data_IF_797891734596
#
_entry.id   IF_797891734596
#
_cell.length_a   1.000
_cell.length_b   1.000
_cell.length_c   1.000
_cell.angle_alpha   90.00
_cell.angle_beta   90.00
_cell.angle_gamma   90.00
#
_symmetry.space_group_name_H-M   'P 1'
#
loop_
_entity.id
_entity.type
_entity.pdbx_description
1 polymer ?
#
# COMPACT_ATOMS: atom_id res chain seq x y z
N UNK A 1 24.19 -6.23 -11.47
CA UNK A 1 24.27 -5.86 -9.80
C UNK A 1 24.57 -6.97 -8.72
N UNK A 2 25.99 -6.76 -7.93
CA UNK A 2 26.08 -7.98 -6.89
C UNK A 2 25.44 -7.54 -5.28
N UNK A 3 25.25 -8.24 -4.84
CA UNK A 3 24.40 -7.53 -3.20
C UNK A 3 24.96 -9.19 -2.54
N UNK A 4 25.49 -8.43 -1.43
CA UNK A 4 25.86 -9.29 -0.53
C UNK A 4 25.11 -10.16 0.02
N UNK A 5 25.02 -11.47 0.37
CA UNK A 5 23.77 -12.64 1.23
C UNK A 5 24.37 -12.17 2.74
N UNK A 6 23.56 -12.09 3.82
CA UNK A 6 23.76 -12.14 5.21
C UNK A 6 23.23 -13.07 5.74
N UNK A 7 23.76 -13.80 6.64
CA UNK A 7 22.92 -14.22 7.02
C UNK A 7 21.92 -13.61 8.80
N UNK A 8 21.05 -14.15 9.34
CA UNK A 8 20.29 -14.14 10.03
C UNK A 8 20.75 -13.29 11.48
N UNK A 9 22.57 -13.30 11.39
CA UNK A 9 23.64 -13.39 12.53
C UNK A 9 23.52 -11.30 12.06
N UNK A 10 23.53 -10.96 10.78
CA UNK A 10 24.34 -10.24 9.93
C UNK A 10 25.76 -10.44 9.87
N UNK A 11 26.17 -11.92 8.95
CA UNK A 11 27.69 -11.57 8.80
C UNK A 11 26.91 -12.42 7.68
N UNK A 12 28.00 -11.98 6.33
CA UNK A 12 28.18 -11.88 5.16
C UNK A 12 28.55 -13.41 4.81
N UNK A 13 27.93 -14.41 3.92
CA UNK A 13 27.92 -15.39 3.93
C UNK A 13 28.13 -15.68 2.60
N UNK A 14 27.76 -15.07 1.42
CA UNK A 14 28.10 -15.04 0.04
C UNK A 14 27.79 -14.03 -0.64
N UNK A 15 27.48 -13.89 -1.98
CA UNK A 15 27.08 -13.26 -2.66
C UNK A 15 25.68 -13.42 -4.03
N UNK A 16 25.42 -12.85 -4.35
CA UNK A 16 24.26 -12.67 -5.30
C UNK A 16 23.88 -12.21 -6.75
N UNK A 17 24.36 -12.36 -7.80
CA UNK A 17 23.91 -11.63 -8.82
C UNK A 17 22.13 -11.51 -9.08
N UNK A 18 21.98 -10.03 -9.18
CA UNK A 18 20.48 -9.81 -9.46
C UNK A 18 20.37 -8.30 -10.33
N UNK A 19 19.41 -8.69 -10.74
CA UNK A 19 18.93 -7.72 -12.31
C UNK A 19 18.95 -6.29 -11.99
N UNK A 20 20.14 -5.73 -13.25
CA UNK A 20 20.16 -4.42 -13.50
C UNK A 20 18.92 -3.93 -13.22
N UNK A 21 18.48 -4.39 -14.37
CA UNK A 21 16.82 -4.00 -14.73
C UNK A 21 15.61 -3.64 -13.58
N UNK A 22 16.30 -4.13 -12.49
CA UNK A 22 15.50 -4.23 -11.35
C UNK A 22 15.97 -3.29 -9.99
N UNK A 23 16.98 -3.46 -9.69
CA UNK A 23 17.91 -2.44 -8.61
C UNK A 23 18.91 -1.67 -9.28
N UNK A 24 18.98 -1.70 -9.76
CA UNK A 24 19.67 -0.48 -10.79
C UNK A 24 19.44 0.53 -11.49
N UNK A 25 18.10 0.80 -11.53
CA UNK A 25 17.52 1.56 -12.39
C UNK A 25 17.50 3.31 -11.86
N UNK A 26 17.52 4.51 -12.67
CA UNK A 26 17.24 5.63 -12.18
C UNK A 26 16.24 5.68 -11.05
N UNK A 27 16.29 6.37 -10.09
CA UNK A 27 15.37 6.50 -8.90
C UNK A 27 14.31 7.65 -9.64
N UNK A 28 13.02 7.66 -9.74
CA UNK A 28 12.24 8.48 -10.52
C UNK A 28 10.96 8.88 -9.51
N UNK A 29 11.40 9.80 -8.30
CA UNK A 29 10.74 10.27 -7.54
C UNK A 29 8.99 10.94 -8.06
N UNK A 30 9.10 11.20 -8.51
CA UNK A 30 7.78 11.26 -9.38
C UNK A 30 6.63 10.18 -9.53
N UNK A 31 7.26 9.34 -9.82
CA UNK A 31 6.54 7.73 -10.30
C UNK A 31 6.43 7.02 -8.99
N UNK A 32 7.28 7.34 -8.35
CA UNK A 32 6.79 6.99 -6.29
C UNK A 32 5.87 7.66 -5.80
N UNK A 33 6.11 8.69 -6.25
CA UNK A 33 4.88 9.88 -5.30
C UNK A 33 3.10 9.76 -5.72
N UNK A 34 3.25 9.38 -7.58
CA UNK A 34 2.19 8.65 -7.92
C UNK A 34 1.80 7.52 -7.93
N UNK A 35 2.44 6.37 -7.49
CA UNK A 35 2.04 5.32 -7.37
C UNK A 35 1.51 5.30 -5.81
N UNK A 36 2.14 5.90 -4.68
CA UNK A 36 2.04 5.64 -3.26
C UNK A 36 0.47 6.91 -3.13
N UNK A 37 0.03 7.78 -4.12
CA UNK A 37 -0.91 8.57 -4.23
C UNK A 37 -2.56 8.00 -4.45
N UNK A 38 -2.06 7.24 -5.54
CA UNK A 38 -3.07 5.99 -5.79
C UNK A 38 -3.10 4.82 -4.86
N UNK A 39 -2.24 4.69 -4.71
CA UNK A 39 -2.58 3.03 -2.94
C UNK A 39 -2.94 4.17 -1.85
N UNK A 40 -2.56 5.35 -1.83
CA UNK A 40 -3.35 5.82 -0.45
C UNK A 40 -4.87 6.34 -0.80
N UNK A 41 -5.46 6.46 -1.80
CA UNK A 41 -6.89 7.12 -2.85
C UNK A 41 -7.50 5.47 -2.56
N UNK A 42 -6.91 4.46 -3.22
CA UNK A 42 -7.66 3.00 -2.86
C UNK A 42 -7.88 2.74 -2.02
N UNK A 43 -7.41 2.91 -0.99
CA UNK A 43 -7.03 2.64 0.77
C UNK A 43 -8.64 3.45 1.58
N UNK A 44 -9.04 4.27 0.83
CA UNK A 44 -10.31 5.11 1.54
C UNK A 44 -11.25 4.02 1.26
N UNK A 45 -12.26 4.07 2.19
CA UNK A 45 -13.49 3.09 1.71
C UNK A 45 -14.81 4.36 1.08
N UNK A 46 -14.75 5.64 1.19
CA UNK A 46 -15.43 6.33 0.18
C UNK A 46 -17.01 6.36 1.06
N UNK A 47 -17.26 6.25 2.45
CA UNK A 47 -18.61 6.06 2.78
C UNK A 47 -19.04 6.98 3.17
N UNK A 48 -18.88 8.37 3.33
CA UNK A 48 -19.33 9.61 3.31
C UNK A 48 -20.39 9.78 2.81
N UNK A 49 -21.50 10.12 3.48
CA UNK A 49 -22.69 10.51 2.45
C UNK A 49 -23.21 12.05 3.63
N UNK A 50 -24.68 12.98 2.68
CA UNK A 50 -25.20 13.32 3.42
C UNK A 50 -26.71 13.53 2.62
N UNK A 51 -27.76 13.34 3.51
CA UNK A 51 -29.15 13.79 2.91
C UNK A 51 -29.49 14.63 2.12
N UNK A 52 -29.88 14.62 0.88
CA UNK A 52 -30.25 14.99 -0.30
C UNK A 52 -31.61 15.75 0.22
N UNK A 53 -32.23 17.13 -0.73
CA UNK A 53 -33.71 17.45 -0.31
C UNK A 53 -34.41 15.89 -0.58
N UNK A 54 -34.03 14.57 -1.20
CA UNK A 54 -35.21 13.68 -1.57
C UNK A 54 -34.84 12.62 -0.16
N UNK A 55 -33.62 12.15 0.21
CA UNK A 55 -33.31 11.71 1.39
C UNK A 55 -34.70 12.12 3.05
N UNK A 56 -34.36 13.45 3.18
CA UNK A 56 -34.63 13.76 4.07
C UNK A 56 -36.12 13.79 4.66
N UNK A 57 -36.38 13.30 5.44
CA UNK A 57 -37.87 12.80 5.65
C UNK A 57 -38.97 14.59 5.96
N UNK A 58 -39.88 14.33 5.19
CA UNK A 58 -41.07 15.29 5.65
C UNK A 58 -41.38 16.00 3.98
N UNK A 59 -42.18 16.80 3.70
CA UNK A 59 -42.44 17.64 3.10
C UNK A 59 -42.88 17.68 1.85
N UNK A 60 -44.03 16.58 2.17
CA UNK A 60 -45.03 16.13 0.96
C UNK A 60 -45.94 17.06 0.51
N UNK A 61 -46.31 18.08 1.18
CA UNK A 61 -47.28 18.80 0.89
C UNK A 61 -46.38 20.33 0.46
N UNK A 62 -47.37 21.24 0.04
CA UNK A 62 -46.63 22.68 -0.60
C UNK A 62 -46.54 23.42 0.64
N UNK A 63 -46.19 24.47 1.55
CA UNK A 63 -45.62 25.19 2.62
C UNK A 63 -47.33 26.04 2.76
N UNK A 64 -47.40 26.55 1.57
CA UNK A 64 -48.51 27.80 1.32
C UNK A 64 -48.98 28.25 0.16
N UNK A 65 -49.66 28.62 -0.46
CA UNK A 65 -50.72 28.92 -1.32
C UNK A 65 -49.36 29.86 -2.46
N UNK A 66 -49.53 29.57 -3.63
CA UNK A 66 -48.17 30.08 -4.63
C UNK A 66 -48.49 31.66 -4.73
N UNK A 67 -49.62 32.50 -4.23
CA UNK A 67 -49.74 33.57 -4.50
C UNK A 67 -50.83 33.88 -3.19
N UNK A 68 -50.49 35.49 -3.29
CA UNK A 68 -51.91 35.96 -2.35
C UNK A 68 -51.45 35.73 -0.49
N UNK A 69 -50.20 35.68 -0.02
CA UNK A 69 -49.61 35.05 1.00
C UNK A 69 -48.67 36.22 1.50
N UNK A 70 -47.85 37.01 0.52
CA UNK A 70 -46.97 37.90 0.26
C UNK A 70 -45.14 37.85 0.87
N UNK A 71 -44.94 35.67 1.20
CA UNK A 71 -43.98 35.49 0.91
C UNK A 71 -43.36 35.34 0.29
N UNK A 72 -41.66 34.79 0.16
CA UNK A 72 -41.38 33.95 -0.92
C UNK A 72 -41.99 33.03 -1.20
N UNK A 73 -41.82 32.16 -2.82
CA UNK A 73 -42.49 30.88 -3.06
C UNK A 73 -42.04 29.94 -2.91
N UNK A 74 -42.29 28.83 -2.09
CA UNK A 74 -41.78 27.65 -1.67
C UNK A 74 -42.78 26.20 -2.20
N UNK A 75 -41.78 25.34 -2.53
CA UNK A 75 -42.52 23.99 -2.41
C UNK A 75 -42.52 23.10 -1.89
N UNK A 76 -41.08 23.24 -1.00
CA UNK A 76 -41.32 21.61 0.26
C UNK A 76 -39.87 22.59 1.48
N UNK A 77 -40.22 21.92 2.68
CA UNK A 77 -39.82 22.42 3.55
C UNK A 77 -38.52 22.09 3.38
N UNK A 78 -38.07 20.85 2.90
CA UNK A 78 -36.76 19.73 2.71
C UNK A 78 -35.92 20.64 1.91
N UNK A 79 -36.63 22.06 1.62
CA UNK A 79 -35.60 22.67 0.39
C UNK A 79 -33.71 23.09 1.71
N UNK A 80 -33.36 23.11 0.68
CA UNK A 80 -31.84 23.43 2.15
C UNK A 80 -31.87 25.01 2.50
N UNK A 81 -32.61 25.90 1.88
CA UNK A 81 -32.80 26.76 2.61
C UNK A 81 -33.66 26.79 4.49
N UNK A 82 -34.32 26.36 4.59
CA UNK A 82 -34.41 25.61 5.80
C UNK A 82 -34.16 24.66 6.46
N UNK A 83 -34.43 25.14 8.14
CA UNK A 83 -33.45 24.16 8.87
C UNK A 83 -33.85 22.86 9.10
N UNK A 84 -33.10 22.72 9.08
CA UNK A 84 -33.52 20.67 8.84
C UNK A 84 -33.84 20.15 7.62
N UNK A 85 -33.41 20.78 6.40
CA UNK A 85 -33.22 21.19 4.85
C UNK A 85 -32.45 20.47 4.37
N UNK A 86 -32.58 19.41 3.22
CA UNK A 86 -31.40 18.83 2.57
C UNK A 86 -30.21 19.48 2.13
N UNK A 87 -28.98 18.79 2.09
CA UNK A 87 -27.63 19.83 1.42
C UNK A 87 -27.96 19.06 0.32
N UNK A 88 -27.32 20.85 -0.45
CA UNK A 88 -27.30 20.58 -1.80
C UNK A 88 -26.11 19.66 -2.26
N UNK A 89 -24.62 20.74 -2.02
CA UNK A 89 -23.40 19.70 -2.70
C UNK A 89 -22.91 19.26 -1.48
N UNK A 90 -23.60 18.52 -0.65
CA UNK A 90 -22.90 17.40 0.59
C UNK A 90 -21.67 16.03 -0.44
N UNK A 91 -21.48 15.38 0.49
CA UNK A 91 -20.52 14.88 0.44
C UNK A 91 -21.26 13.39 0.16
N UNK A 92 -21.15 12.73 -1.52
CA UNK A 92 -22.02 11.54 -1.44
C UNK A 92 -20.90 9.96 -1.43
N UNK A 93 -21.22 8.87 -1.63
CA UNK A 93 -20.23 7.64 -1.56
C UNK A 93 -19.80 8.09 -2.82
N UNK A 94 -18.12 7.79 -2.61
CA UNK A 94 -17.94 7.18 -4.20
C UNK A 94 -16.60 6.71 -3.77
N UNK A 95 -15.75 5.99 -4.83
CA UNK A 95 -14.66 5.38 -5.03
C UNK A 95 -13.42 6.65 -5.03
N UNK A 96 -12.20 6.51 -4.50
CA UNK A 96 -11.43 7.20 -4.34
C UNK A 96 -10.13 6.97 -5.49
N UNK A 97 -10.38 5.67 -6.01
CA UNK A 97 -9.48 4.53 -6.85
C UNK A 97 -8.98 5.62 -7.49
N UNK A 98 -7.76 5.27 -8.04
CA UNK A 98 -6.93 6.21 -9.54
C UNK A 98 -6.31 5.28 -10.38
N UNK A 99 -6.76 4.90 -11.49
CA UNK A 99 -6.12 3.89 -12.25
C UNK A 99 -4.69 4.61 -12.77
N UNK A 100 -4.17 3.33 -12.95
CA UNK A 100 -2.45 3.66 -13.07
C UNK A 100 -1.97 2.21 -14.24
N UNK A 101 -1.28 2.97 -15.15
CA UNK A 101 -0.94 2.16 -15.86
C UNK A 101 0.05 1.57 -15.65
N UNK A 102 -0.22 -0.32 -15.93
CA UNK A 102 0.49 -1.76 -15.52
C UNK A 102 2.02 -1.24 -15.53
N UNK A 103 2.70 -0.52 -16.85
CA UNK A 103 4.06 -0.36 -17.01
C UNK A 103 4.46 0.66 -16.09
N UNK A 104 3.78 1.74 -15.30
CA UNK A 104 3.81 2.92 -14.87
C UNK A 104 4.01 1.66 -13.32
N UNK A 105 3.21 1.32 -12.89
CA UNK A 105 3.48 0.59 -11.77
C UNK A 105 4.85 -0.74 -11.55
N UNK A 106 5.11 -1.24 -12.75
CA UNK A 106 6.24 -1.58 -12.64
C UNK A 106 7.72 -1.17 -12.32
N UNK A 107 7.75 -0.02 -13.29
CA UNK A 107 8.97 0.95 -13.14
C UNK A 107 8.98 1.42 -11.87
N UNK A 108 7.77 2.07 -11.28
CA UNK A 108 7.90 2.67 -10.18
C UNK A 108 8.09 1.42 -9.03
N UNK A 109 8.03 0.49 -9.09
CA UNK A 109 8.36 -0.28 -8.38
C UNK A 109 9.68 -1.01 -8.23
N UNK A 110 10.79 -1.27 -9.74
CA UNK A 110 11.64 -0.94 -9.91
C UNK A 110 12.64 0.08 -9.24
N UNK A 111 12.23 1.29 -9.40
CA UNK A 111 12.49 2.75 -8.65
C UNK A 111 12.63 2.59 -7.16
N UNK A 112 11.87 2.37 -6.56
CA UNK A 112 11.75 1.69 -5.38
C UNK A 112 13.04 1.07 -4.84
N UNK A 113 12.95 -0.31 -5.39
CA UNK A 113 13.94 -1.20 -4.87
C UNK A 113 15.07 -0.88 -5.58
N UNK A 114 15.57 -0.16 -6.67
CA UNK A 114 16.88 0.64 -6.57
C UNK A 114 17.38 1.74 -6.12
N UNK A 115 16.36 2.56 -5.00
CA UNK A 115 16.50 3.42 -3.98
C UNK A 115 16.82 2.91 -3.08
N UNK A 116 16.52 1.38 -2.51
CA UNK A 116 16.70 0.98 -1.13
C UNK A 116 18.42 0.17 -1.33
N UNK A 117 18.41 -0.47 -3.00
CA UNK A 117 19.57 -0.39 -3.10
C UNK A 117 20.82 0.31 -2.84
N UNK A 118 20.35 1.64 -3.44
CA UNK A 118 21.83 2.90 -3.45
C UNK A 118 21.59 3.18 -2.02
N UNK A 119 20.83 3.41 -1.10
CA UNK A 119 21.11 3.70 0.15
C UNK A 119 21.73 2.61 0.78
N UNK A 120 21.76 1.66 0.73
CA UNK A 120 22.42 0.17 1.13
C UNK A 120 21.75 -0.41 2.34
N UNK A 121 20.44 0.21 2.12
CA UNK A 121 18.79 -0.68 2.92
C UNK A 121 18.54 -1.76 2.54
N UNK A 122 18.61 -2.55 1.64
CA UNK A 122 18.56 -3.62 0.94
C UNK A 122 19.46 -4.38 1.98
N UNK A 123 18.60 -5.58 2.26
CA UNK A 123 19.52 -7.22 2.75
C UNK A 123 18.42 -8.36 2.24
N UNK A 124 20.10 -9.20 1.47
CA UNK A 124 19.54 -9.99 1.08
C UNK A 124 19.95 -11.19 2.25
N UNK A 125 18.86 -12.11 2.75
CA UNK A 125 19.41 -12.85 3.71
C UNK A 125 19.09 -15.01 3.35
N UNK A 126 19.81 -15.21 3.41
CA UNK A 126 19.91 -16.82 2.81
C UNK A 126 18.76 -17.29 3.39
N UNK A 127 18.14 -17.77 4.34
CA UNK A 127 16.89 -18.25 4.71
C UNK A 127 16.69 -17.70 6.12
N UNK A 128 15.29 -17.24 6.10
CA UNK A 128 14.54 -16.67 7.96
C UNK A 128 13.82 -17.97 8.55
N UNK A 129 14.59 -18.71 8.65
CA UNK A 129 13.36 -20.05 9.57
C UNK A 129 13.04 -19.55 10.77
N UNK A 130 12.46 -19.90 11.49
CA UNK A 130 11.86 -19.95 12.57
C UNK A 130 11.14 -21.31 13.23
N UNK A 131 11.79 -22.12 13.97
CA UNK A 131 11.24 -23.27 14.48
C UNK A 131 9.77 -23.14 15.17
N UNK A 132 9.64 -22.33 16.02
CA UNK A 132 8.41 -21.62 16.65
C UNK A 132 8.03 -20.05 16.32
N UNK A 133 7.13 -19.47 16.25
CA UNK A 133 6.91 -18.39 16.53
C UNK A 133 6.70 -17.26 17.69
N UNK A 134 8.01 -16.48 17.59
CA UNK A 134 7.95 -15.62 18.73
C UNK A 134 8.56 -14.58 17.98
N UNK A 135 7.94 -13.26 18.71
CA UNK A 135 8.01 -11.92 18.45
C UNK A 135 9.75 -11.50 18.85
N UNK A 136 10.04 -11.95 20.22
CA UNK A 136 11.25 -11.67 20.15
C UNK A 136 12.76 -12.29 19.59
N UNK A 137 12.16 -13.34 18.68
CA UNK A 137 13.05 -13.59 17.78
C UNK A 137 12.93 -12.86 16.52
N UNK A 138 11.76 -12.38 16.30
CA UNK A 138 12.09 -11.58 15.06
C UNK A 138 12.97 -10.13 15.14
N UNK A 139 12.83 -9.66 16.69
CA UNK A 139 13.37 -8.71 16.85
C UNK A 139 14.82 -8.37 16.70
N UNK A 140 15.22 -10.16 17.54
CA UNK A 140 16.39 -9.74 17.72
C UNK A 140 17.25 -10.47 15.68
N UNK A 141 16.66 -10.82 15.05
CA UNK A 141 16.71 -10.25 13.72
C UNK A 141 17.44 -9.10 13.12
N UNK A 142 16.20 -8.47 13.61
CA UNK A 142 16.31 -7.03 13.26
C UNK A 142 17.39 -5.99 13.71
N UNK A 143 17.94 -6.19 15.13
CA UNK A 143 18.57 -6.16 15.86
C UNK A 143 20.11 -6.28 15.23
N UNK A 144 19.94 -7.54 14.78
CA UNK A 144 21.66 -8.03 14.24
C UNK A 144 21.27 -7.46 13.00
N UNK A 145 20.46 -6.97 12.23
CA UNK A 145 20.66 -6.51 11.05
C UNK A 145 20.82 -4.89 11.02
N UNK A 146 20.74 -4.57 12.27
CA UNK A 146 21.04 -2.87 12.68
C UNK A 146 19.53 -1.97 11.83
N UNK A 147 18.28 -2.51 11.73
CA UNK A 147 17.42 -2.33 11.37
C UNK A 147 16.23 -2.26 12.40
N UNK A 148 15.70 -0.71 12.65
CA UNK A 148 14.29 -0.45 13.58
C UNK A 148 13.39 -0.64 13.09
N UNK A 149 12.83 -0.33 11.54
CA UNK A 149 11.82 -0.88 10.69
C UNK A 149 12.00 -1.60 9.61
N UNK A 150 11.44 -2.85 9.24
CA UNK A 150 12.02 -3.28 8.05
C UNK A 150 10.54 -3.97 7.72
N UNK A 151 10.68 -3.68 5.80
CA UNK A 151 9.66 -4.93 5.42
C UNK A 151 10.80 -6.19 4.96
N UNK A 152 10.05 -7.45 5.73
CA UNK A 152 10.24 -8.57 5.05
C UNK A 152 9.88 -9.37 4.26
N UNK A 153 10.07 -9.48 2.74
CA UNK A 153 9.77 -10.44 1.69
C UNK A 153 10.40 -11.77 1.95
N UNK A 154 9.56 -12.49 2.15
CA UNK A 154 9.42 -14.20 1.97
C UNK A 154 8.41 -15.09 1.72
N UNK A 155 8.72 -16.52 1.42
CA UNK A 155 7.24 -17.17 1.00
C UNK A 155 6.14 -16.94 2.03
N UNK A 156 4.71 -17.33 0.82
CA UNK A 156 3.87 -17.23 2.01
C UNK A 156 3.57 -18.48 2.76
N UNK A 157 3.96 -19.27 2.45
CA UNK A 157 4.34 -20.77 3.04
C UNK A 157 4.75 -20.66 4.67
N UNK A 158 5.72 -19.24 5.00
CA UNK A 158 6.31 -19.32 5.98
C UNK A 158 5.36 -18.79 7.25
N UNK A 159 4.89 -19.66 7.82
CA UNK A 159 3.49 -19.38 9.00
C UNK A 159 4.22 -18.68 10.18
N UNK A 160 5.50 -19.55 10.25
CA UNK A 160 5.92 -18.94 11.93
C UNK A 160 6.08 -17.61 11.79
N UNK A 161 7.12 -17.06 10.53
CA UNK A 161 7.41 -16.13 10.15
C UNK A 161 6.68 -15.31 10.11
N UNK A 162 5.46 -15.06 9.54
CA UNK A 162 3.99 -14.38 9.48
C UNK A 162 3.90 -13.99 10.76
N UNK A 163 3.78 -15.17 11.59
CA UNK A 163 3.06 -14.56 13.09
C UNK A 163 3.97 -13.92 13.85
N UNK A 164 5.22 -14.48 13.90
CA UNK A 164 6.21 -13.24 14.61
C UNK A 164 6.36 -12.19 13.97
N UNK A 165 6.30 -11.59 12.63
CA UNK A 165 6.09 -10.78 12.41
C UNK A 165 4.85 -9.67 12.97
N UNK A 166 3.90 -10.35 12.83
CA UNK A 166 2.19 -9.79 12.58
C UNK A 166 2.31 -8.37 13.79
N UNK A 167 2.79 -8.98 15.01
CA UNK A 167 2.28 -7.81 16.48
C UNK A 167 3.59 -7.03 16.50
N UNK A 168 4.14 -6.92 15.22
CA UNK A 168 5.45 -5.74 15.57
C UNK A 168 5.13 -4.55 14.38
N UNK A 169 4.50 -3.41 15.27
CA UNK A 169 3.84 -2.46 14.79
C UNK A 169 5.12 -1.25 13.77
N UNK A 170 6.37 -1.91 13.86
CA UNK A 170 7.52 -1.00 12.95
C UNK A 170 7.94 -2.12 11.96
N UNK A 171 7.69 -3.52 11.72
CA UNK A 171 8.14 -4.45 11.16
C UNK A 171 6.67 -5.46 9.91
N UNK A 172 6.41 -5.22 9.05
CA UNK A 172 5.53 -5.90 8.05
C UNK A 172 6.61 -7.32 7.44
N UNK A 173 5.86 -8.28 7.43
CA UNK A 173 6.14 -9.47 5.97
C UNK A 173 5.36 -9.68 5.54
N UNK A 174 5.63 -9.92 4.22
CA UNK A 174 4.62 -9.76 2.93
C UNK A 174 5.13 -10.98 2.05
N UNK A 175 4.47 -11.68 1.17
CA UNK A 175 4.73 -12.45 0.30
C UNK A 175 5.54 -11.71 -1.11
N UNK A 176 6.28 -12.28 -1.61
CA UNK A 176 6.73 -11.56 -3.01
C UNK A 176 5.60 -10.49 -3.92
N UNK A 177 3.97 -11.65 -4.05
CA UNK A 177 3.09 -10.95 -4.73
C UNK A 177 2.28 -9.81 -4.01
N UNK A 178 2.55 -9.43 -2.75
CA UNK A 178 1.92 -8.45 -1.99
C UNK A 178 3.28 -7.34 -2.29
N UNK A 179 4.23 -7.11 -2.27
CA UNK A 179 5.37 -6.53 -2.42
C UNK A 179 5.05 -5.16 -3.41
N UNK A 180 4.50 -3.98 -2.62
CA UNK A 180 4.73 -2.58 -3.21
C UNK A 180 5.44 -1.41 -2.49
N UNK A 181 4.99 -0.23 -3.61
CA UNK A 181 5.92 0.78 -3.45
C UNK A 181 5.51 1.67 -2.00
N UNK A 182 4.45 1.57 -1.61
CA UNK A 182 4.34 2.07 -0.36
C UNK A 182 4.93 1.88 1.24
N UNK A 183 4.91 0.22 1.17
CA UNK A 183 5.42 -0.46 1.96
C UNK A 183 6.84 0.04 2.12
N UNK A 184 7.67 -0.63 0.99
CA UNK A 184 8.88 -0.39 0.36
C UNK A 184 9.23 0.93 1.08
N UNK A 185 8.87 2.24 0.45
CA UNK A 185 8.81 3.64 1.32
C UNK A 185 8.91 3.57 2.56
N UNK A 186 7.38 3.31 3.58
CA UNK A 186 7.27 3.35 4.76
C UNK A 186 8.27 2.79 5.59
N UNK A 187 9.26 1.70 5.15
CA UNK A 187 10.07 1.03 6.15
C UNK A 187 11.56 1.25 5.73
N UNK A 188 12.54 1.62 7.08
CA UNK A 188 13.82 1.79 6.99
C UNK A 188 14.42 1.16 5.75
N UNK A 189 14.43 -0.44 6.47
CA UNK A 189 15.19 -1.36 5.64
C UNK A 189 13.82 -2.48 4.85
N UNK A 190 15.18 -3.10 3.65
CA UNK A 190 14.35 -3.74 2.94
C UNK A 190 14.67 -5.14 3.06
N UNK A 191 14.38 -6.39 3.82
CA UNK A 191 15.06 -7.61 3.72
C UNK A 191 14.18 -8.84 2.97
N UNK A 192 14.86 -9.29 1.71
CA UNK A 192 14.39 -9.87 0.96
C UNK A 192 15.03 -11.80 1.15
N UNK A 193 14.35 -12.60 1.49
CA UNK A 193 14.88 -13.94 1.44
C UNK A 193 15.73 -14.76 -0.39
N UNK A 194 16.83 -14.83 -0.10
CA UNK A 194 17.41 -15.16 -1.02
C UNK A 194 16.58 -16.30 -2.08
N UNK A 195 15.53 -17.46 -1.83
CA UNK A 195 14.57 -17.97 -2.44
C UNK A 195 13.42 -17.52 -3.35
N UNK A 196 13.24 -16.35 -2.70
CA UNK A 196 12.05 -15.74 -3.60
C UNK A 196 12.56 -14.45 -4.21
N UNK A 197 14.01 -13.81 -4.37
CA UNK A 197 14.56 -12.80 -4.87
C UNK A 197 14.05 -13.21 -6.34
N UNK A 198 14.15 -14.19 -7.02
CA UNK A 198 13.49 -14.59 -8.43
C UNK A 198 12.38 -14.16 -8.83
N UNK A 199 11.20 -14.11 -7.56
CA UNK A 199 10.15 -13.82 -8.17
C UNK A 199 9.65 -12.57 -8.04
N UNK A 200 10.56 -11.76 -6.62
CA UNK A 200 10.49 -10.21 -6.96
C UNK A 200 11.02 -9.97 -8.35
N UNK A 201 12.09 -10.01 -9.12
CA UNK A 201 12.59 -9.68 -10.23
C UNK A 201 11.17 -10.01 -11.71
N UNK A 202 10.59 -11.45 -11.59
CA UNK A 202 9.63 -11.57 -12.56
C UNK A 202 8.92 -10.92 -12.03
N UNK A 203 8.12 -10.17 -10.97
CA UNK A 203 7.13 -9.51 -10.82
C UNK A 203 7.07 -8.25 -11.47
N UNK A 204 8.64 -7.82 -11.20
CA UNK A 204 9.37 -6.06 -12.30
C UNK A 204 8.95 -6.47 -13.09
N UNK A 205 9.61 -7.49 -13.62
CA UNK A 205 9.86 -7.61 -15.77
C UNK A 205 8.72 -7.96 -16.10
N UNK A 206 7.92 -8.54 -15.29
CA UNK A 206 6.76 -9.20 -16.18
C UNK A 206 6.50 -10.39 -16.15
N UNK A 207 7.66 -11.07 -16.56
CA UNK A 207 7.70 -12.82 -16.40
C UNK A 207 6.94 -13.47 -15.80
N UNK A 208 5.95 -13.53 -15.93
CA UNK A 208 5.11 -14.55 -14.63
C UNK A 208 5.25 -15.99 -15.29
N UNK A 209 5.55 -16.93 -14.59
CA UNK A 209 6.26 -18.56 -15.08
C UNK A 209 4.94 -18.47 -15.69
N UNK A 210 3.96 -18.52 -16.24
CA UNK A 210 2.47 -18.39 -17.03
C UNK A 210 3.22 -19.02 -18.43
N UNK A 211 4.29 -18.58 -19.01
CA UNK A 211 4.95 -18.46 -20.28
C UNK A 211 5.85 -20.07 -20.51
N UNK A 212 5.21 -21.04 -19.89
CA UNK A 212 6.32 -22.15 -20.25
C UNK A 212 4.55 -23.59 -19.75
N UNK A 213 4.10 -23.56 -20.72
CA UNK A 213 2.99 -24.37 -21.09
C UNK A 213 2.78 -24.48 -22.70
#
# INVERSE_FOLDING_TARGET
MQLDIVDIKGKKVGQVEVADAVFAQEVQEGLLWEIVKAQRAAARSGTHNTKTRADVRGGGAKPYNQKGTGNARQGSLRSPQFVGGGKVFGPHPRSYELGVNKKVRKKALASALSLRAKEGKLFVVDSIGFDKPKTKSAVSVLSALGIGSALVVDSADNANLTLSFRNLGSSKHIAPAGLNVYDILNHTGLVIAKDVLKAVEARVTGETEEAKE
#
